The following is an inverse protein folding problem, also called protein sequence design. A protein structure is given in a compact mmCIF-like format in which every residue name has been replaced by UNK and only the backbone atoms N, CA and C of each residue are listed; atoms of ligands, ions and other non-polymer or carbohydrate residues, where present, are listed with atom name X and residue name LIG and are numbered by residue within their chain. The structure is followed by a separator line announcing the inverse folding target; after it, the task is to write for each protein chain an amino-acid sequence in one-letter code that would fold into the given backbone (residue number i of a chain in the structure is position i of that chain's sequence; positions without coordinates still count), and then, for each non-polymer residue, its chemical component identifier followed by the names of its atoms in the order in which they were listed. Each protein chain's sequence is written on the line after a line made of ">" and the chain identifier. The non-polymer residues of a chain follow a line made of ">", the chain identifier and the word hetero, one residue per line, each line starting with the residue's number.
data_IF_451714258105
#
_entry.id   IF_451714258105
#
_cell.length_a   1.000
_cell.length_b   1.000
_cell.length_c   1.000
_cell.angle_alpha   90.00
_cell.angle_beta   90.00
_cell.angle_gamma   90.00
#
_symmetry.space_group_name_H-M   'P 1'
#
loop_
_entity.id
_entity.type
_entity.pdbx_description
1 polymer ?
#
# COMPACT_ATOMS: atom_id res chain seq x y z
N UNK A 1 -29.92 -22.00 0.80
CA UNK A 1 -29.52 -20.12 1.61
C UNK A 1 -28.54 -19.39 0.86
N UNK A 2 -28.07 -18.63 -0.11
CA UNK A 2 -27.83 -18.28 -0.51
C UNK A 2 -26.63 -17.02 0.44
N UNK A 3 -25.15 -17.23 -0.03
CA UNK A 3 -24.13 -16.76 1.19
C UNK A 3 -24.54 -14.96 0.69
N UNK A 4 -24.41 -13.97 1.48
CA UNK A 4 -24.08 -12.77 0.89
C UNK A 4 -23.16 -12.39 0.19
N UNK A 5 -23.43 -11.89 -1.41
CA UNK A 5 -22.40 -11.18 -2.15
C UNK A 5 -21.96 -10.01 -1.58
N UNK A 6 -20.94 -9.69 -0.84
CA UNK A 6 -20.56 -9.14 -0.72
C UNK A 6 -20.47 -7.98 -1.81
N UNK A 7 -21.01 -7.07 -1.84
CA UNK A 7 -21.09 -6.60 -3.21
C UNK A 7 -19.97 -4.96 -2.77
N UNK A 8 -18.66 -5.58 -2.51
CA UNK A 8 -17.50 -4.79 -2.20
C UNK A 8 -16.78 -4.60 -3.55
N UNK A 9 -16.94 -2.98 -3.89
CA UNK A 9 -15.95 -2.69 -4.67
C UNK A 9 -14.40 -3.13 -5.08
N UNK A 10 -14.10 -4.46 -5.49
CA UNK A 10 -12.76 -4.59 -5.75
C UNK A 10 -12.29 -3.97 -6.90
N UNK A 11 -10.79 -3.78 -6.77
CA UNK A 11 -9.87 -2.89 -7.74
C UNK A 11 -8.71 -3.85 -7.72
N UNK A 12 -8.26 -4.24 -8.89
CA UNK A 12 -7.00 -4.94 -9.27
C UNK A 12 -6.03 -4.23 -9.10
N UNK A 13 -4.88 -4.10 -8.91
CA UNK A 13 -3.60 -3.28 -9.38
C UNK A 13 -2.45 -3.91 -9.69
N UNK A 14 -1.68 -3.89 -10.94
CA UNK A 14 -0.60 -4.33 -11.09
C UNK A 14 0.52 -4.26 -11.20
N UNK A 15 1.59 -3.96 -10.60
CA UNK A 15 2.52 -2.93 -10.57
C UNK A 15 3.91 -3.84 -10.71
N UNK A 16 4.73 -3.65 -11.76
CA UNK A 16 6.03 -3.51 -12.26
C UNK A 16 7.20 -2.36 -11.71
N UNK A 17 7.86 -3.28 -10.56
CA UNK A 17 8.73 -2.47 -9.77
C UNK A 17 9.88 -3.04 -10.02
N UNK A 18 11.21 -1.91 -9.90
CA UNK A 18 12.33 -3.10 -9.22
C UNK A 18 12.38 -3.18 -7.81
N UNK A 19 12.94 -4.10 -7.25
CA UNK A 19 12.83 -5.08 -5.97
C UNK A 19 13.48 -4.24 -5.03
N UNK A 20 14.33 -3.31 -5.18
CA UNK A 20 14.43 -2.18 -4.60
C UNK A 20 13.68 -1.04 -3.81
N UNK A 21 12.64 -0.91 -4.36
CA UNK A 21 11.35 0.05 -4.55
C UNK A 21 10.15 -0.62 -4.26
N UNK A 22 10.26 -1.66 -4.41
CA UNK A 22 8.70 -2.18 -3.66
C UNK A 22 8.45 -2.05 -2.48
N UNK A 23 9.13 -1.96 -1.54
CA UNK A 23 8.68 -1.13 -0.32
C UNK A 23 8.20 0.35 -0.33
N UNK A 24 8.79 0.90 -0.75
CA UNK A 24 8.43 2.52 -1.08
C UNK A 24 6.92 2.57 -1.59
N UNK A 25 7.01 1.95 -2.84
CA UNK A 25 5.64 1.96 -3.86
C UNK A 25 4.61 2.08 -3.02
N UNK A 26 4.80 0.34 -2.75
CA UNK A 26 3.33 -0.51 -1.83
C UNK A 26 3.04 0.19 -0.69
N UNK A 27 4.09 0.86 0.22
CA UNK A 27 3.72 2.15 1.08
C UNK A 27 3.05 2.85 0.67
N UNK A 28 3.18 3.78 -0.51
CA UNK A 28 3.07 5.22 -0.90
C UNK A 28 1.66 4.46 -1.28
N UNK A 29 1.02 3.24 -1.98
CA UNK A 29 -0.42 3.32 -2.52
C UNK A 29 -1.33 2.47 -1.26
N UNK A 30 -0.65 2.04 -0.26
CA UNK A 30 -1.75 1.94 0.63
C UNK A 30 -2.04 3.40 1.45
N UNK A 31 -1.13 4.34 1.45
CA UNK A 31 -1.42 5.19 2.01
C UNK A 31 -1.82 6.04 1.37
N UNK A 32 -2.08 6.13 -0.31
CA UNK A 32 -3.13 6.58 -0.98
C UNK A 32 -4.53 6.15 -0.69
N UNK A 33 -4.29 4.68 -0.71
CA UNK A 33 -6.04 4.48 -0.55
C UNK A 33 -6.85 4.75 1.05
N UNK A 34 -5.82 4.48 2.00
CA UNK A 34 -6.32 4.83 3.61
C UNK A 34 -6.64 6.47 3.40
N UNK A 35 -5.62 7.57 2.46
CA UNK A 35 -6.21 8.58 2.58
C UNK A 35 -7.43 8.53 1.99
N UNK A 36 -7.86 7.98 1.02
CA UNK A 36 -9.30 8.05 0.56
C UNK A 36 -10.59 7.62 1.15
N UNK A 37 -10.04 6.24 2.12
CA UNK A 37 -10.99 5.67 2.69
C UNK A 37 -10.86 5.99 4.44
N UNK A 38 -9.59 6.66 4.97
CA UNK A 38 -10.12 7.44 6.07
C UNK A 38 -11.20 8.84 6.36
N UNK A 39 -12.41 8.48 6.55
CA UNK A 39 -12.93 9.38 6.55
C UNK A 39 -13.02 10.02 8.17
N UNK A 40 -11.41 11.01 8.27
CA UNK A 40 -11.49 11.30 9.29
C UNK A 40 -10.83 12.92 9.45
N UNK A 41 -10.55 13.49 9.92
CA UNK A 41 -9.63 14.69 9.85
C UNK A 41 -8.19 15.06 9.73
N UNK A 42 -8.24 14.22 8.61
CA UNK A 42 -6.21 13.86 7.82
C UNK A 42 -6.06 14.83 7.50
N UNK A 43 -4.94 15.61 7.62
CA UNK A 43 -4.30 16.57 6.90
C UNK A 43 -3.69 15.96 6.12
N UNK A 44 -3.93 16.09 4.65
CA UNK A 44 -3.21 15.52 3.53
C UNK A 44 -1.66 15.95 3.71
N UNK A 45 -0.67 15.12 3.86
CA UNK A 45 1.26 15.39 3.92
C UNK A 45 1.31 14.66 2.09
N UNK A 46 2.08 15.80 1.44
CA UNK A 46 2.52 15.60 0.32
C UNK A 46 4.03 14.68 0.66
N UNK A 47 3.98 13.29 -0.04
CA UNK A 47 5.32 12.75 -0.27
C UNK A 47 5.52 12.54 -1.89
N UNK A 48 6.85 12.67 -1.39
CA UNK A 48 7.31 12.69 -3.06
C UNK A 48 7.73 11.10 -3.16
N UNK A 49 7.20 10.12 -3.85
CA UNK A 49 7.90 8.75 -4.17
C UNK A 49 8.13 8.53 -5.49
N UNK A 50 9.33 8.07 -6.32
CA UNK A 50 10.28 8.39 -7.54
C UNK A 50 9.96 9.02 -8.31
N UNK A 51 9.85 10.56 -7.68
CA UNK A 51 9.20 11.72 -8.62
C UNK A 51 7.82 12.30 -9.00
N UNK A 52 7.18 11.13 -8.67
CA UNK A 52 5.04 11.23 -8.25
C UNK A 52 5.13 11.69 -6.79
N UNK A 53 4.46 12.90 -7.07
CA UNK A 53 3.78 13.21 -5.83
C UNK A 53 2.39 12.26 -5.65
N UNK A 54 2.61 11.64 -4.22
CA UNK A 54 1.78 10.50 -3.58
C UNK A 54 1.09 11.72 -2.23
N UNK A 55 -0.20 11.33 -1.98
CA UNK A 55 -0.88 12.34 -1.07
C UNK A 55 -0.63 10.97 0.46
N UNK A 56 -0.36 10.96 1.68
CA UNK A 56 0.32 10.39 2.58
C UNK A 56 -0.76 10.70 3.66
N UNK A 57 -1.12 10.42 4.67
CA UNK A 57 -2.17 10.26 6.00
C UNK A 57 -1.32 10.94 7.19
N UNK A 58 -0.97 11.70 7.40
CA UNK A 58 -0.48 12.33 8.40
C UNK A 58 -1.18 11.97 9.57
N UNK A 59 -0.74 10.42 10.23
CA UNK A 59 -0.96 10.21 11.79
C UNK A 59 0.24 8.55 11.53
N UNK A 60 0.70 8.91 12.58
CA UNK A 60 2.32 7.72 13.43
C UNK A 60 1.73 7.02 13.30
N UNK A 61 0.52 6.23 14.11
CA UNK A 61 0.50 5.10 14.65
C UNK A 61 -0.29 4.16 12.89
N UNK A 62 -0.85 5.17 12.05
CA UNK A 62 -1.17 4.45 10.92
C UNK A 62 -0.14 4.29 9.85
N UNK A 63 0.99 5.18 10.05
CA UNK A 63 2.41 5.19 9.44
C UNK A 63 3.28 3.93 9.45
N UNK A 64 3.04 3.82 10.96
CA UNK A 64 4.29 2.64 11.46
C UNK A 64 3.39 1.33 11.22
N UNK A 65 2.48 1.36 10.64
CA UNK A 65 1.51 -0.10 11.24
C UNK A 65 1.81 -0.22 9.47
N UNK A 66 1.81 0.84 8.37
CA UNK A 66 2.04 0.33 7.32
C UNK A 66 3.43 0.27 7.09
N UNK A 67 4.08 0.81 7.64
CA UNK A 67 5.43 0.09 7.17
C UNK A 67 6.21 -0.94 8.01
N UNK A 68 5.72 -1.51 8.95
CA UNK A 68 6.15 -2.64 9.12
C UNK A 68 4.96 -3.77 8.09
N UNK A 69 3.94 -3.06 7.49
CA UNK A 69 3.44 -4.24 7.13
C UNK A 69 4.16 -4.63 5.19
N UNK A 70 4.71 -3.59 5.45
CA UNK A 70 5.17 -3.21 3.81
C UNK A 70 6.79 -3.76 3.92
N UNK A 71 7.41 -3.43 4.92
CA UNK A 71 8.75 -4.37 5.58
C UNK A 71 8.67 -5.69 5.36
N UNK A 72 7.61 -6.40 6.03
CA UNK A 72 7.47 -7.60 5.95
C UNK A 72 6.87 -8.49 4.75
N UNK A 73 6.14 -7.67 3.81
CA UNK A 73 5.84 -8.02 2.37
C UNK A 73 7.12 -8.03 1.37
N UNK A 74 7.66 -6.95 1.39
CA UNK A 74 9.21 -6.68 0.81
C UNK A 74 10.13 -7.68 1.47
N UNK A 75 10.54 -8.36 2.52
CA UNK A 75 11.14 -9.87 2.91
C UNK A 75 10.67 -10.48 2.48
N UNK A 76 9.35 -11.11 2.64
CA UNK A 76 8.67 -12.47 1.75
C UNK A 76 8.98 -12.20 0.10
N UNK A 77 8.64 -11.00 -0.45
CA UNK A 77 9.03 -11.34 -2.29
C UNK A 77 10.23 -11.25 -2.30
N UNK A 78 11.66 -11.00 -1.41
CA UNK A 78 13.20 -11.45 -1.18
C UNK A 78 13.26 -12.45 -0.72
N UNK A 79 12.68 -13.02 -0.16
CA UNK A 79 12.69 -14.66 0.52
C UNK A 79 12.13 -15.58 -0.94
N UNK A 80 11.44 -15.34 -1.80
CA UNK A 80 10.69 -15.65 -2.61
C UNK A 80 11.66 -15.53 -4.05
N UNK A 81 12.46 -16.57 -4.17
CA UNK A 81 13.77 -16.66 -5.45
C UNK A 81 12.95 -15.64 -7.22
N UNK A 82 13.48 -15.36 -7.66
CA UNK A 82 13.50 -13.96 -8.88
C UNK A 82 12.76 -14.18 -9.61
N UNK A 83 11.32 -14.62 -9.32
CA UNK A 83 10.55 -14.55 -9.93
C UNK A 83 9.24 -14.12 -9.13
N UNK A 84 9.60 -13.25 -8.15
CA UNK A 84 8.64 -13.49 -6.76
C UNK A 84 6.89 -12.87 -7.48
N UNK A 85 6.22 -13.46 -7.37
CA UNK A 85 4.72 -12.90 -7.28
C UNK A 85 4.27 -12.83 -6.33
N UNK A 86 3.95 -11.91 -5.74
CA UNK A 86 3.33 -11.45 -4.61
C UNK A 86 1.27 -10.89 -4.82
N UNK A 87 0.65 -11.38 -4.47
CA UNK A 87 -1.03 -10.93 -4.29
C UNK A 87 -0.79 -10.21 -3.33
#
# INVERSE_FOLDING_TARGET
>A
MSQPVDNVPRFLLELTLDHRMVHGVVSAVVHAILFHRVFGNVVPQERVVLGVSCVSVDNSDISTEVDEKCSVFSSLLQNDAPQGKGE
#
